data_IF_547401493202
#
_entry.id   IF_547401493202
#
_cell.length_a   1.000
_cell.length_b   1.000
_cell.length_c   1.000
_cell.angle_alpha   90.00
_cell.angle_beta   90.00
_cell.angle_gamma   90.00
#
_symmetry.space_group_name_H-M   'P 1'
#
loop_
_entity.id
_entity.type
_entity.pdbx_description
1 polymer ?
#
# COMPACT_ATOMS: atom_id res chain seq x y z
N UNK A 1 28.15 15.61 11.20
CA UNK A 1 27.55 15.30 9.63
C UNK A 1 26.41 14.71 10.04
N UNK A 2 25.26 15.64 9.73
CA UNK A 2 23.98 15.44 9.16
C UNK A 2 24.00 13.87 8.50
N UNK A 3 24.00 12.72 8.72
CA UNK A 3 23.45 11.84 7.51
C UNK A 3 22.35 11.94 6.37
N UNK A 4 22.65 12.94 5.58
CA UNK A 4 21.32 12.76 4.37
C UNK A 4 20.91 11.25 3.99
N UNK A 5 19.56 11.27 5.01
CA UNK A 5 19.25 9.52 4.60
C UNK A 5 17.94 9.40 2.88
N UNK A 6 18.66 9.10 2.18
CA UNK A 6 18.63 9.00 1.54
C UNK A 6 17.02 8.89 0.93
N UNK A 7 16.05 9.97 0.23
CA UNK A 7 14.88 9.74 0.09
C UNK A 7 14.50 8.46 -0.59
N UNK A 8 14.11 7.38 0.10
CA UNK A 8 13.33 6.27 -0.61
C UNK A 8 11.78 6.10 -0.41
N UNK A 9 10.65 5.11 -1.16
CA UNK A 9 9.52 4.71 -1.04
C UNK A 9 10.07 4.44 -0.05
N UNK A 10 8.53 4.71 0.92
CA UNK A 10 8.65 3.62 2.10
C UNK A 10 7.73 2.65 1.66
N UNK A 11 8.24 1.14 1.61
CA UNK A 11 7.33 0.11 1.51
C UNK A 11 6.73 -0.62 2.57
N UNK A 12 5.33 -0.94 3.00
CA UNK A 12 4.54 -1.05 3.89
C UNK A 12 4.08 -2.27 3.98
N UNK A 13 4.84 -3.59 4.29
CA UNK A 13 3.91 -4.95 4.56
C UNK A 13 2.55 -5.28 5.29
N UNK A 14 2.57 -4.52 6.10
CA UNK A 14 1.46 -4.79 7.32
C UNK A 14 0.96 -3.13 7.31
N UNK A 15 -0.77 -3.61 7.28
CA UNK A 15 -1.35 -2.20 7.35
C UNK A 15 -1.43 -1.65 8.28
N UNK A 16 -0.64 -0.71 8.77
CA UNK A 16 -0.58 0.44 10.60
C UNK A 16 -1.90 0.77 11.19
N UNK A 17 -2.35 0.66 12.12
CA UNK A 17 -2.93 1.57 12.70
C UNK A 17 -2.91 2.89 12.07
N UNK A 18 -4.31 3.81 12.74
CA UNK A 18 -3.79 5.31 12.66
C UNK A 18 -3.22 6.06 13.42
N UNK A 19 -2.72 5.02 14.86
CA UNK A 19 -1.90 5.80 15.99
C UNK A 19 -0.05 5.85 15.02
N UNK A 20 0.12 4.23 14.45
CA UNK A 20 1.10 3.62 14.45
C UNK A 20 1.14 4.46 12.92
N UNK A 21 0.26 5.26 12.35
CA UNK A 21 0.84 5.56 10.87
C UNK A 21 1.22 7.42 11.32
N UNK A 22 0.47 7.90 12.27
CA UNK A 22 0.81 9.23 12.89
C UNK A 22 2.02 9.28 13.55
N UNK A 23 2.34 8.30 13.98
CA UNK A 23 3.80 8.23 15.17
C UNK A 23 4.80 7.63 14.15
N UNK A 24 4.75 6.86 12.93
CA UNK A 24 5.96 6.39 12.31
C UNK A 24 6.19 6.65 10.92
N UNK A 25 5.06 7.03 10.14
CA UNK A 25 5.07 7.26 8.89
C UNK A 25 4.62 8.63 8.39
N UNK A 26 3.65 9.21 8.81
CA UNK A 26 3.78 10.52 8.48
C UNK A 26 4.79 11.61 9.03
N UNK A 27 5.54 11.38 9.64
CA UNK A 27 6.70 12.34 10.19
C UNK A 27 7.84 11.90 9.48
N UNK A 28 7.91 11.29 8.92
CA UNK A 28 9.09 10.78 7.57
C UNK A 28 9.12 11.83 6.79
N UNK A 29 7.80 12.42 5.98
CA UNK A 29 7.22 13.26 5.14
C UNK A 29 8.00 12.86 3.62
N UNK A 30 7.69 11.18 3.79
CA UNK A 30 7.73 10.42 2.38
C UNK A 30 7.21 9.45 1.76
N UNK A 31 6.50 9.51 0.45
CA UNK A 31 6.05 8.51 -0.10
C UNK A 31 5.90 7.27 0.45
N UNK A 32 4.58 6.34 0.82
CA UNK A 32 4.98 5.21 1.00
C UNK A 32 3.58 4.37 0.53
N UNK A 33 4.16 2.86 -0.04
CA UNK A 33 3.38 2.10 -0.45
C UNK A 33 3.15 0.81 0.48
N UNK A 34 1.46 0.70 0.66
CA UNK A 34 0.86 -0.21 1.12
C UNK A 34 1.52 -1.16 0.74
N UNK A 35 1.58 -2.50 0.94
CA UNK A 35 1.38 -3.64 0.04
C UNK A 35 0.48 -4.51 0.73
N UNK A 36 -0.93 -4.95 -0.31
CA UNK A 36 -1.73 -6.19 -0.02
C UNK A 36 -2.81 -5.47 0.98
N UNK A 37 -2.72 -4.41 1.08
CA UNK A 37 -3.66 -3.51 1.90
C UNK A 37 -5.41 -3.66 1.22
N UNK A 38 -5.38 -4.06 0.21
CA UNK A 38 -6.78 -4.04 -0.82
C UNK A 38 -7.46 -5.77 -1.14
N UNK A 39 -6.44 -6.55 -0.12
CA UNK A 39 -6.47 -7.92 -0.74
C UNK A 39 -7.81 -8.48 -0.56
N UNK A 40 -8.05 -8.07 0.87
CA UNK A 40 -9.81 -8.47 1.08
C UNK A 40 -11.15 -7.61 0.46
N UNK A 41 -10.70 -6.74 -0.82
CA UNK A 41 -11.28 -6.12 -1.06
C UNK A 41 -12.29 -6.69 -2.50
N UNK A 42 -13.74 -6.92 -2.76
CA UNK A 42 -14.29 -7.54 -3.29
C UNK A 42 -13.71 -7.13 -4.53
N UNK A 43 -13.35 -5.92 -5.05
CA UNK A 43 -12.65 -5.17 -6.19
C UNK A 43 -11.61 -6.45 -6.56
N UNK A 44 -10.55 -6.25 -5.82
CA UNK A 44 -9.35 -7.17 -6.41
C UNK A 44 -9.41 -8.33 -6.38
N UNK A 45 -10.29 -8.98 -6.01
CA UNK A 45 -10.99 -10.36 -6.38
C UNK A 45 -11.74 -10.48 -8.00
N UNK A 46 -12.75 -9.44 -8.15
CA UNK A 46 -14.02 -9.45 -9.14
C UNK A 46 -13.11 -9.13 -10.17
N UNK A 47 -12.12 -8.01 -9.73
CA UNK A 47 -11.28 -7.14 -11.22
C UNK A 47 -10.25 -7.88 -11.90
N UNK A 48 -10.40 -9.06 -11.04
CA UNK A 48 -8.73 -9.50 -11.85
C UNK A 48 -8.73 -10.72 -13.19
N UNK A 49 -8.49 -10.36 -14.27
CA UNK A 49 -8.53 -10.93 -15.45
C UNK A 49 -7.72 -12.70 -15.63
N UNK A 50 -7.12 -12.61 -14.72
CA UNK A 50 -6.26 -14.38 -14.47
C UNK A 50 -7.43 -15.03 -13.92
N UNK A 51 -8.52 -14.55 -13.55
CA UNK A 51 -9.23 -15.58 -12.88
C UNK A 51 -10.59 -15.02 -13.59
N UNK A 52 -11.01 -14.51 -14.64
CA UNK A 52 -12.03 -14.48 -15.29
C UNK A 52 -13.00 -13.42 -14.95
N UNK A 53 -12.49 -12.37 -14.39
CA UNK A 53 -13.20 -11.75 -13.19
C UNK A 53 -13.88 -10.82 -14.14
N UNK A 54 -13.43 -10.34 -15.35
CA UNK A 54 -14.08 -9.17 -16.49
C UNK A 54 -14.84 -9.66 -17.34
N UNK A 55 -15.38 -11.26 -17.81
CA UNK A 55 -15.65 -11.79 -18.81
C UNK A 55 -16.85 -11.34 -18.75
N UNK A 56 -17.66 -10.80 -17.77
CA UNK A 56 -18.87 -10.20 -18.17
C UNK A 56 -19.06 -8.72 -18.22
N UNK A 57 -18.23 -8.26 -18.81
CA UNK A 57 -18.04 -7.37 -19.79
C UNK A 57 -17.87 -7.28 -21.32
N UNK A 58 -18.07 -8.64 -21.62
CA UNK A 58 -17.37 -9.16 -23.58
C UNK A 58 -19.54 -9.43 -23.72
#
# INVERSE_FOLDING_TARGET
>A
MEQEESIEIMKVKKIPSSDEFISQIEPRNVPAVFNGCVNDWKAFHKWNPSTAGLDYLQ
#
